data_IF_522058464737
#
_entry.id   IF_522058464737
#
_cell.length_a   1.000
_cell.length_b   1.000
_cell.length_c   1.000
_cell.angle_alpha   90.00
_cell.angle_beta   90.00
_cell.angle_gamma   90.00
#
_symmetry.space_group_name_H-M   'P 1'
#
loop_
_entity.id
_entity.type
_entity.pdbx_description
1 polymer ?
#
# COMPACT_ATOMS: atom_id res chain seq x y z
N UNK A 1 -11.00 18.13 11.90
CA UNK A 1 -9.85 17.28 11.86
C UNK A 1 -10.85 16.21 11.29
N UNK A 2 -11.63 15.41 12.05
CA UNK A 2 -12.01 14.30 11.48
C UNK A 2 -12.80 14.15 10.00
N UNK A 3 -13.01 15.75 9.36
CA UNK A 3 -13.67 15.78 8.21
C UNK A 3 -12.40 15.81 6.80
N UNK A 4 -11.64 16.19 7.11
CA UNK A 4 -10.76 16.24 5.95
C UNK A 4 -10.51 15.09 5.25
N UNK A 5 -10.85 13.63 5.25
CA UNK A 5 -10.26 12.90 4.60
C UNK A 5 -12.10 12.42 3.83
N UNK A 6 -12.97 12.88 4.61
CA UNK A 6 -14.29 12.76 3.64
C UNK A 6 -14.52 12.67 2.08
N UNK A 7 -14.48 11.86 1.70
CA UNK A 7 -14.90 11.33 0.02
C UNK A 7 -13.20 11.66 -0.62
N UNK A 8 -12.42 11.15 -0.11
CA UNK A 8 -10.68 11.35 -0.11
C UNK A 8 -9.78 10.54 0.28
N UNK A 9 -10.21 9.57 0.80
CA UNK A 9 -9.40 8.64 1.62
C UNK A 9 -8.10 8.25 0.27
N UNK A 10 -6.81 8.39 1.17
CA UNK A 10 -5.87 8.40 0.82
C UNK A 10 -4.91 9.95 0.12
N UNK A 11 -5.42 10.81 -0.03
CA UNK A 11 -5.34 11.95 -0.51
C UNK A 11 -4.16 12.84 0.58
N UNK A 12 -5.14 13.48 1.51
CA UNK A 12 -3.96 13.84 2.41
C UNK A 12 -3.51 13.41 3.38
N UNK A 13 -3.75 12.24 3.68
CA UNK A 13 -2.98 10.79 4.55
C UNK A 13 -1.41 10.80 3.84
N UNK A 14 -1.68 10.44 2.68
CA UNK A 14 -0.35 10.46 1.32
C UNK A 14 0.26 11.50 1.59
N UNK A 15 -0.06 12.83 1.82
CA UNK A 15 0.80 13.89 1.87
C UNK A 15 1.17 14.18 3.23
N UNK A 16 1.03 13.78 4.04
CA UNK A 16 1.05 14.32 5.23
C UNK A 16 2.46 12.94 5.50
N UNK A 17 1.97 12.05 5.28
CA UNK A 17 3.06 10.33 5.77
C UNK A 17 4.42 11.01 4.57
N UNK A 18 4.40 11.67 3.18
CA UNK A 18 5.45 11.99 2.69
C UNK A 18 6.03 13.43 3.46
N UNK A 19 5.69 14.37 3.65
CA UNK A 19 5.67 15.32 4.06
C UNK A 19 6.48 14.97 5.65
N UNK A 20 6.21 14.41 6.44
CA UNK A 20 6.54 13.62 7.64
C UNK A 20 8.13 12.99 7.03
N UNK A 21 7.94 12.23 6.60
CA UNK A 21 9.37 11.20 6.39
C UNK A 21 10.57 13.00 5.17
N UNK A 22 9.93 13.55 4.94
CA UNK A 22 10.99 14.40 4.46
C UNK A 22 11.17 15.81 5.26
N UNK A 23 10.51 15.71 6.22
CA UNK A 23 11.10 16.61 7.64
C UNK A 23 11.74 15.27 8.47
N UNK A 24 11.40 13.89 8.36
CA UNK A 24 12.57 13.35 9.35
C UNK A 24 13.84 13.29 8.68
N UNK A 25 14.31 13.42 7.70
CA UNK A 25 15.10 12.97 6.53
C UNK A 25 15.81 14.46 6.72
N UNK A 26 15.93 15.75 7.61
CA UNK A 26 16.67 16.73 8.07
C UNK A 26 17.28 16.27 9.04
N UNK A 27 16.85 15.19 9.37
CA UNK A 27 17.74 15.02 10.90
C UNK A 27 19.37 14.50 10.75
N UNK A 28 20.20 14.84 11.34
CA UNK A 28 21.48 14.53 11.06
C UNK A 28 21.98 12.82 11.41
N UNK A 29 21.15 12.28 11.86
CA UNK A 29 21.33 11.13 11.84
C UNK A 29 20.29 9.88 11.40
N UNK A 30 19.39 10.54 9.98
CA UNK A 30 19.01 9.78 9.54
C UNK A 30 19.69 9.79 7.94
N UNK A 31 19.71 8.60 7.41
CA UNK A 31 20.08 8.62 5.74
C UNK A 31 18.72 8.65 4.83
N UNK A 32 18.78 9.65 4.44
CA UNK A 32 17.53 9.98 3.33
C UNK A 32 17.54 8.83 2.41
N UNK A 33 18.58 8.74 1.73
CA UNK A 33 18.34 7.61 0.75
C UNK A 33 18.72 5.94 1.45
N UNK A 34 18.07 5.93 2.52
CA UNK A 34 17.39 4.24 2.68
C UNK A 34 16.40 4.66 3.68
N UNK A 35 15.31 5.46 3.03
CA UNK A 35 14.37 5.45 3.68
C UNK A 35 13.25 4.43 3.52
N UNK A 36 12.56 4.08 3.71
CA UNK A 36 11.08 2.75 3.39
C UNK A 36 10.52 2.80 4.43
N UNK A 37 9.22 2.50 3.84
CA UNK A 37 7.16 2.70 4.33
C UNK A 37 7.05 1.03 4.32
N UNK A 38 6.25 0.82 5.37
CA UNK A 38 5.76 -0.65 5.26
C UNK A 38 4.23 -0.70 5.89
N UNK A 39 3.74 -1.59 5.63
CA UNK A 39 1.99 -0.90 6.14
C UNK A 39 1.33 -2.15 5.83
N UNK A 40 0.28 -2.27 6.73
CA UNK A 40 -0.50 -3.60 6.29
C UNK A 40 -2.19 -3.14 6.31
N UNK A 41 -2.86 -4.04 5.53
CA UNK A 41 -4.25 -3.14 4.99
C UNK A 41 -4.56 -1.89 4.58
N UNK A 42 -5.06 -0.87 5.17
CA UNK A 42 -5.12 0.37 5.32
C UNK A 42 -3.57 0.50 5.26
N UNK A 43 -2.86 0.73 6.42
CA UNK A 43 -1.28 0.90 5.90
C UNK A 43 -0.66 0.36 5.12
N UNK A 44 -1.29 -1.01 4.57
CA UNK A 44 -0.70 -0.99 2.70
C UNK A 44 -1.09 -0.11 1.85
N UNK A 45 -2.51 0.32 1.40
CA UNK A 45 -2.72 1.33 0.54
C UNK A 45 -1.76 2.77 0.95
N UNK A 46 -1.86 2.94 2.19
CA UNK A 46 -0.53 4.06 2.40
C UNK A 46 0.50 3.96 1.86
N UNK A 47 1.50 2.83 2.37
CA UNK A 47 2.66 2.47 2.06
C UNK A 47 2.82 1.98 -0.25
N UNK A 48 1.68 1.46 -0.36
CA UNK A 48 1.37 1.53 -1.81
C UNK A 48 1.40 2.90 -2.53
N UNK A 49 0.13 4.27 -2.02
CA UNK A 49 0.39 5.33 -2.71
C UNK A 49 1.96 6.07 -2.05
N UNK A 50 2.48 5.96 -1.21
CA UNK A 50 3.47 6.72 -0.76
C UNK A 50 4.94 6.22 -1.72
N UNK A 51 4.74 5.02 -1.66
CA UNK A 51 6.05 5.05 -2.79
C UNK A 51 5.19 5.12 -4.28
N UNK A 52 4.51 5.20 -4.82
CA UNK A 52 3.77 5.57 -6.27
C UNK A 52 3.55 7.11 -6.50
N UNK A 53 3.61 7.90 -5.18
CA UNK A 53 2.96 9.47 -4.99
C UNK A 53 4.33 10.32 -4.67
N UNK A 54 5.19 9.53 -3.97
CA UNK A 54 6.06 10.12 -3.03
C UNK A 54 7.82 9.50 -3.56
N UNK A 55 8.25 9.22 -4.69
CA UNK A 55 9.28 8.53 -5.47
C UNK A 55 10.54 9.44 -5.49
N UNK A 56 10.65 10.67 -4.90
CA UNK A 56 11.74 11.14 -4.14
C UNK A 56 11.95 10.75 -3.06
N UNK A 57 11.04 10.38 -1.96
CA UNK A 57 11.26 10.19 -0.43
C UNK A 57 11.74 8.75 -0.24
N UNK A 58 10.96 7.48 -0.60
CA UNK A 58 10.85 6.31 -0.13
C UNK A 58 11.63 5.39 -1.24
N UNK A 59 13.14 4.62 -0.87
CA UNK A 59 13.31 3.94 -2.03
C UNK A 59 12.93 2.97 -1.84
N UNK A 60 12.04 2.14 -0.68
CA UNK A 60 11.37 1.15 -1.09
C UNK A 60 9.82 1.22 0.15
N UNK A 61 9.21 0.25 -0.32
CA UNK A 61 7.91 -0.24 0.17
C UNK A 61 7.45 -1.79 0.40
N UNK A 62 7.01 -2.49 1.75
CA UNK A 62 6.00 -3.28 1.54
C UNK A 62 4.59 -2.76 1.28
N UNK A 63 3.89 -3.50 0.91
CA UNK A 63 2.18 -3.91 1.33
C UNK A 63 1.86 -5.40 1.53
N UNK A 64 1.26 -5.24 2.63
CA UNK A 64 0.82 -6.41 3.15
C UNK A 64 -0.74 -6.30 2.90
N UNK A 65 -1.55 -7.34 2.09
CA UNK A 65 -3.00 -7.54 2.59
C UNK A 65 -3.44 -5.93 2.29
N UNK A 66 -2.42 -4.76 1.24
CA UNK A 66 -3.37 -3.87 1.02
C UNK A 66 -4.62 -3.10 0.08
N UNK A 67 -5.17 -2.28 0.65
CA UNK A 67 -6.79 -1.71 -0.32
C UNK A 67 -6.30 -1.47 -1.45
N UNK A 68 -6.17 -1.40 -2.93
CA UNK A 68 -5.82 -1.08 -3.75
C UNK A 68 -7.00 -0.51 -4.68
N UNK A 69 -8.27 -0.22 -3.87
CA UNK A 69 -8.86 0.41 -4.41
C UNK A 69 -10.39 0.48 -3.43
N UNK A 70 -10.97 1.70 -2.97
CA UNK A 70 -11.92 1.22 -2.27
C UNK A 70 -13.34 0.71 -2.82
N UNK A 71 -13.37 0.86 -4.13
CA UNK A 71 -14.96 0.11 -4.79
C UNK A 71 -14.22 -1.73 -4.60
N UNK A 72 -13.32 -1.80 -4.10
CA UNK A 72 -13.20 -3.73 -3.51
C UNK A 72 -13.32 -3.39 -2.16
N UNK A 73 -13.35 -2.55 -1.41
CA UNK A 73 -13.90 -3.02 -0.19
C UNK A 73 -15.09 -2.74 0.24
N UNK A 74 -15.29 -3.16 1.70
CA UNK A 74 -16.98 -3.57 2.39
C UNK A 74 -17.78 -1.96 2.07
N UNK A 75 -19.03 -1.91 1.86
CA UNK A 75 -19.95 -1.04 1.83
C UNK A 75 -19.79 -0.02 2.82
N UNK A 76 -20.53 -0.88 4.27
CA UNK A 76 -20.54 0.06 5.48
C UNK A 76 -19.33 0.90 6.38
N UNK A 77 -17.62 0.31 5.53
CA UNK A 77 -17.07 1.18 5.93
C UNK A 77 -16.80 2.30 5.14
N UNK A 78 -16.61 2.00 3.77
CA UNK A 78 -16.23 2.58 2.49
C UNK A 78 -17.32 4.03 1.81
N UNK A 79 -18.42 3.69 2.10
CA UNK A 79 -19.38 4.74 1.80
C UNK A 79 -19.48 5.57 2.82
N UNK A 80 -18.90 4.84 4.68
CA UNK A 80 -19.22 6.03 5.30
C UNK A 80 -17.83 7.29 5.01
N UNK A 81 -17.18 7.04 4.28
CA UNK A 81 -16.35 8.27 4.32
C UNK A 81 -15.95 8.78 3.18
N UNK A 82 -16.40 7.78 2.23
CA UNK A 82 -16.12 7.86 0.58
C UNK A 82 -17.35 8.13 -0.24
N UNK A 83 -19.07 7.81 0.75
CA UNK A 83 -20.04 8.27 -0.18
C UNK A 83 -20.03 6.63 -1.29
N UNK A 84 -20.83 6.66 -2.40
CA UNK A 84 -20.97 5.58 -2.78
C UNK A 84 -19.58 5.79 -4.41
N UNK A 85 -19.69 4.86 -5.55
CA UNK A 85 -18.68 5.78 -6.27
C UNK A 85 -19.48 6.37 -7.26
N UNK A 86 -20.65 6.24 -7.34
CA UNK A 86 -21.89 7.20 -8.36
C UNK A 86 -21.45 8.81 -7.57
N UNK A 87 -21.52 8.89 -6.45
CA UNK A 87 -22.02 10.10 -6.01
C UNK A 87 -20.00 10.51 -5.90
N UNK A 88 -19.51 9.65 -5.98
CA UNK A 88 -17.92 10.63 -5.61
C UNK A 88 -16.62 9.65 -6.65
N UNK A 89 -17.18 10.06 -7.85
CA UNK A 89 -16.30 9.23 -8.69
C UNK A 89 -14.92 8.98 -9.05
N UNK A 90 -14.22 10.29 -8.94
CA UNK A 90 -13.22 10.67 -8.73
C UNK A 90 -12.52 10.67 -7.27
N UNK A 91 -13.29 10.73 -6.27
CA UNK A 91 -12.62 10.12 -4.87
C UNK A 91 -12.04 8.85 -5.46
N UNK A 92 -12.88 8.21 -5.86
CA UNK A 92 -12.49 6.41 -6.01
C UNK A 92 -11.38 6.24 -7.15
N UNK A 93 -11.41 7.06 -8.07
CA UNK A 93 -10.03 6.76 -9.09
C UNK A 93 -8.75 7.52 -8.36
N UNK A 94 -8.97 8.58 -8.34
CA UNK A 94 -7.92 9.23 -7.84
C UNK A 94 -7.45 8.79 -6.90
N UNK A 95 -7.63 8.11 -5.93
CA UNK A 95 -7.08 7.63 -4.39
C UNK A 95 -6.71 5.89 -4.83
N UNK A 96 -7.01 4.93 -5.85
CA UNK A 96 -6.72 3.78 -6.49
C UNK A 96 -5.38 3.87 -6.91
N UNK A 97 -4.38 2.89 -5.78
CA UNK A 97 -3.47 3.07 -6.83
C UNK A 97 -2.61 2.17 -7.80
N UNK A 98 -4.00 1.26 -8.13
CA UNK A 98 -3.44 0.83 -9.42
C UNK A 98 -3.70 1.51 -10.73
N UNK A 99 -4.17 2.48 -10.65
CA UNK A 99 -4.34 4.14 -12.05
C UNK A 99 -3.01 4.50 -11.60
N UNK A 100 -2.04 4.38 -10.86
CA UNK A 100 -0.87 4.89 -11.40
C UNK A 100 0.22 4.01 -11.22
N UNK A 101 0.28 2.75 -11.69
CA UNK A 101 1.18 1.93 -12.04
C UNK A 101 2.78 2.82 -12.23
N UNK A 102 2.27 3.37 -13.15
CA UNK A 102 3.74 3.83 -13.94
C UNK A 102 4.68 4.86 -13.34
N UNK A 103 4.15 5.37 -11.75
CA UNK A 103 4.85 6.16 -10.94
C UNK A 103 5.69 5.48 -10.34
N UNK A 104 5.91 3.95 -10.20
CA UNK A 104 6.46 3.29 -9.22
C UNK A 104 8.66 3.43 -10.01
N UNK A 105 9.09 3.95 -9.21
CA UNK A 105 10.39 4.21 -9.09
C UNK A 105 11.01 2.86 -7.90
N UNK A 106 10.59 3.11 -7.02
CA UNK A 106 11.27 2.25 -6.20
C UNK A 106 11.17 1.38 -5.82
N UNK A 107 11.62 0.09 -4.88
CA UNK A 107 11.76 -1.39 -4.65
C UNK A 107 9.67 -1.76 -4.38
N UNK A 108 9.36 -2.63 -4.47
CA UNK A 108 7.84 -2.77 -4.06
C UNK A 108 7.78 -4.12 -3.52
N UNK A 109 7.48 -4.49 -2.87
CA UNK A 109 7.24 -5.81 -2.23
C UNK A 109 5.85 -5.98 -1.72
N UNK A 110 4.44 -7.06 -2.60
CA UNK A 110 3.46 -6.68 -2.40
C UNK A 110 3.08 -8.09 -1.72
N UNK A 111 2.23 -8.15 -0.48
CA UNK A 111 2.14 -9.51 0.07
C UNK A 111 0.84 -9.68 0.33
N UNK A 112 -0.14 -10.90 0.03
CA UNK A 112 -1.22 -11.17 0.82
C UNK A 112 -1.67 -12.67 0.92
N UNK A 113 -2.86 -12.66 1.70
CA UNK A 113 -3.49 -14.37 1.93
C UNK A 113 -4.04 -14.73 0.86
N UNK A 114 -4.12 -15.58 0.06
CA UNK A 114 -5.39 -16.11 -0.66
C UNK A 114 -7.17 -16.02 -0.13
N UNK A 115 -7.06 -16.42 1.01
CA UNK A 115 -8.09 -16.39 2.09
C UNK A 115 -8.42 -15.50 2.96
N UNK A 116 -8.03 -14.18 2.10
CA UNK A 116 -8.53 -13.09 2.86
C UNK A 116 -9.92 -12.36 2.59
N UNK A 117 -10.83 -12.88 3.55
CA UNK A 117 -12.30 -12.67 3.84
C UNK A 117 -12.17 -10.72 4.00
N UNK A 118 -11.62 -10.34 4.48
CA UNK A 118 -11.42 -8.64 4.90
C UNK A 118 -10.81 -7.70 3.97
N UNK A 119 -9.70 -7.94 3.45
CA UNK A 119 -9.40 -6.82 1.60
C UNK A 119 -8.99 -8.53 0.60
N UNK A 120 -9.76 -8.59 -0.05
CA UNK A 120 -9.89 -9.42 -0.75
C UNK A 120 -8.98 -9.74 -1.50
N UNK A 121 -7.89 -10.76 -1.91
CA UNK A 121 -6.55 -10.56 -2.62
C UNK A 121 -6.97 -10.38 -3.80
N UNK A 122 -8.26 -10.19 -4.66
CA UNK A 122 -8.60 -9.10 -5.76
C UNK A 122 -7.92 -7.70 -5.72
N UNK A 123 -7.72 -7.33 -4.91
CA UNK A 123 -6.77 -6.03 -4.46
C UNK A 123 -5.56 -6.13 -5.11
N UNK A 124 -5.00 -7.02 -4.84
CA UNK A 124 -3.38 -7.42 -4.86
C UNK A 124 -3.39 -7.79 -6.53
N UNK A 125 -4.14 -8.87 -6.95
CA UNK A 125 -4.36 -8.97 -8.13
C UNK A 125 -4.29 -7.94 -9.09
N UNK A 126 -5.12 -6.88 -8.58
CA UNK A 126 -5.11 -6.13 -9.89
C UNK A 126 -4.32 -4.97 -9.66
N UNK A 127 -3.10 -4.82 -9.01
CA UNK A 127 -2.19 -4.12 -8.28
C UNK A 127 -1.26 -5.05 -9.17
N UNK A 128 -1.34 -6.48 -9.09
CA UNK A 128 0.31 -7.11 -9.73
C UNK A 128 -0.17 -6.56 -11.22
N UNK A 129 -1.41 -7.13 -11.88
CA UNK A 129 -1.62 -6.91 -13.49
C UNK A 129 -1.38 -5.36 -14.09
N UNK A 130 -1.56 -3.93 -13.02
CA UNK A 130 -1.73 -3.07 -13.33
C UNK A 130 0.10 -2.43 -13.60
N UNK A 131 0.55 -3.44 -12.35
CA UNK A 131 2.21 -2.86 -12.72
C UNK A 131 2.83 -3.71 -13.72
N UNK A 132 2.38 -4.93 -14.20
CA UNK A 132 2.85 -5.53 -15.13
C UNK A 132 3.00 -5.05 -16.78
N UNK A 133 2.00 -4.26 -16.82
CA UNK A 133 1.05 -3.80 -18.03
C UNK A 133 1.91 -2.32 -18.24
N UNK A 134 2.17 -2.04 -17.07
CA UNK A 134 3.28 -0.66 -17.00
C UNK A 134 4.42 -0.84 -17.11
N UNK A 135 4.79 -2.16 -17.13
CA UNK A 135 6.60 -2.41 -17.37
C UNK A 135 7.32 -2.23 -16.37
N UNK A 136 6.74 -2.44 -14.72
CA UNK A 136 6.99 -2.05 -13.87
C UNK A 136 7.91 -4.04 -12.70
N UNK A 137 9.30 -3.83 -12.66
CA UNK A 137 9.52 -4.63 -11.63
C UNK A 137 9.53 -4.46 -9.94
N UNK A 138 9.02 -5.56 -9.51
CA UNK A 138 7.98 -5.80 -8.06
C UNK A 138 8.23 -7.08 -7.80
N UNK A 139 8.39 -7.41 -6.54
CA UNK A 139 8.53 -8.29 -5.62
C UNK A 139 6.94 -8.49 -4.87
N UNK A 140 6.65 -9.75 -5.19
CA UNK A 140 4.97 -10.36 -4.68
C UNK A 140 5.32 -11.84 -3.69
N UNK A 141 4.79 -11.85 -2.55
CA UNK A 141 4.99 -12.70 -1.93
C UNK A 141 2.89 -13.47 -1.77
N UNK A 142 2.42 -14.82 -2.36
CA UNK A 142 1.03 -14.69 -2.18
C UNK A 142 1.24 -16.34 -1.00
N UNK A 143 0.45 -16.19 0.02
CA UNK A 143 0.28 -16.82 0.63
C UNK A 143 -1.03 -17.73 0.69
N UNK A 144 -1.13 -19.31 0.33
CA UNK A 144 -2.69 -19.68 0.02
C UNK A 144 -3.10 -20.14 1.78
N UNK A 145 -4.50 -20.03 1.50
CA UNK A 145 -5.31 -19.91 2.54
C UNK A 145 -5.47 -19.25 3.29
N UNK A 146 -4.58 -18.63 3.38
CA UNK A 146 -4.26 -17.45 4.74
C UNK A 146 -5.06 -16.02 4.96
N UNK A 147 -6.16 -16.21 5.83
CA UNK A 147 -6.91 -14.43 6.36
C UNK A 147 -5.97 -13.61 6.07
N UNK A 148 -6.86 -12.12 6.80
CA UNK A 148 -6.23 -10.85 6.77
C UNK A 148 -4.71 -11.18 7.49
N UNK A 149 -5.01 -11.55 8.65
CA UNK A 149 -3.99 -11.74 9.55
C UNK A 149 -2.66 -12.64 9.30
N UNK A 150 -2.25 -13.34 7.86
CA UNK A 150 -1.64 -14.30 7.60
C UNK A 150 -0.95 -14.97 8.71
N UNK A 151 -1.04 -15.85 8.94
CA UNK A 151 -1.07 -16.80 10.43
C UNK A 151 -1.38 -18.02 10.39
N UNK A 152 -0.60 -18.40 11.61
CA UNK A 152 -0.67 -20.29 11.24
C UNK A 152 0.68 -21.09 11.01
N UNK A 153 0.55 -21.94 12.06
CA UNK A 153 1.89 -22.85 11.86
C UNK A 153 3.23 -21.89 11.62
N UNK A 154 4.37 -21.90 10.87
CA UNK A 154 5.49 -21.19 10.50
C UNK A 154 5.29 -20.13 9.61
N UNK A 155 3.95 -19.68 8.87
CA UNK A 155 3.46 -18.26 8.22
C UNK A 155 4.15 -17.12 8.31
N UNK A 156 3.91 -16.75 10.30
CA UNK A 156 4.54 -15.39 10.53
C UNK A 156 5.89 -15.13 10.33
N UNK A 157 6.38 -16.36 10.99
CA UNK A 157 7.96 -16.38 11.05
C UNK A 157 8.30 -15.97 9.71
N UNK A 158 7.70 -17.09 8.41
CA UNK A 158 7.83 -16.85 7.09
C UNK A 158 7.87 -15.53 5.95
N UNK A 159 6.72 -14.75 6.42
CA UNK A 159 6.32 -13.47 5.99
C UNK A 159 7.15 -12.91 6.71
N UNK A 160 8.17 -12.42 8.42
CA UNK A 160 8.67 -11.33 8.71
C UNK A 160 10.14 -11.80 7.95
N UNK A 161 10.23 -12.78 7.96
CA UNK A 161 12.14 -13.11 7.92
C UNK A 161 11.64 -12.58 5.82
N UNK A 162 10.79 -12.60 5.40
CA UNK A 162 10.53 -12.27 4.03
C UNK A 162 10.51 -10.81 3.79
N UNK A 163 10.03 -10.23 4.86
CA UNK A 163 10.00 -8.77 4.44
C UNK A 163 11.32 -8.32 5.56
N UNK A 164 11.67 -8.85 6.29
CA UNK A 164 13.15 -8.05 6.64
C UNK A 164 14.24 -8.96 5.87
N UNK A 165 14.45 -9.68 4.73
CA UNK A 165 15.45 -9.74 3.95
C UNK A 165 15.14 -8.76 2.64
N UNK A 166 13.85 -8.50 2.54
CA UNK A 166 13.80 -7.18 1.50
C UNK A 166 13.87 -6.29 1.87
N UNK A 167 13.83 -5.53 3.43
CA UNK A 167 14.72 -4.39 3.67
C UNK A 167 16.04 -4.62 3.78
N UNK A 168 16.67 -5.08 4.09
CA UNK A 168 18.33 -5.62 3.93
C UNK A 168 18.77 -5.79 2.79
N UNK A 169 18.25 -6.28 1.96
CA UNK A 169 18.67 -6.13 0.19
C UNK A 169 18.27 -4.84 -0.59
N UNK A 170 17.20 -4.03 0.49
CA UNK A 170 17.23 -2.95 -0.54
C UNK A 170 17.16 -1.55 0.14
N UNK A 171 17.75 -1.64 1.35
CA UNK A 171 18.00 -0.28 2.30
C UNK A 171 19.56 -0.90 2.70
#
# INVERSE_FOLDING_TARGET
FKKVTHRELGEYEVQDQIAAAKKLSDLPYIDESRTGIWGWSYGGFMSTNCILKGNDTFEMAIAVAPVTSWAFYDTIYTERYMQTPQENPSGYDDNSPFNYPHLLEGDYLLIHGTGDDNVHVQNSMRMIEALIQADKQFDWGIYPDKNHGIYGGNTRIHLYNKMTNFIKEKL
#
